data_IF_232009511599
#
_entry.id   IF_232009511599
#
_cell.length_a   1.000
_cell.length_b   1.000
_cell.length_c   1.000
_cell.angle_alpha   90.00
_cell.angle_beta   90.00
_cell.angle_gamma   90.00
#
_symmetry.space_group_name_H-M   'P 1'
#
loop_
_entity.id
_entity.type
_entity.pdbx_description
1 polymer ?
#
# COMPACT_ATOMS: atom_id res chain seq x y z
N UNK A 1 8.10 -0.18 19.39
CA UNK A 1 8.76 -0.88 18.33
C UNK A 1 7.72 -1.16 17.28
N UNK A 2 7.01 -1.64 17.36
CA UNK A 2 5.88 -2.34 15.54
C UNK A 2 4.89 -0.96 15.82
N UNK A 3 4.69 -0.81 17.14
CA UNK A 3 3.73 0.81 16.72
C UNK A 3 4.16 1.92 16.47
N UNK A 4 5.32 1.61 17.30
CA UNK A 4 6.56 2.98 17.02
C UNK A 4 6.58 3.15 15.14
N UNK A 5 7.04 2.11 14.93
CA UNK A 5 7.11 1.71 13.06
C UNK A 5 6.02 1.89 12.16
N UNK A 6 4.87 1.40 12.71
CA UNK A 6 3.23 1.84 12.37
C UNK A 6 3.16 3.12 11.88
N UNK A 7 3.01 3.91 13.40
CA UNK A 7 2.82 5.55 13.72
C UNK A 7 3.59 5.56 12.68
N UNK A 8 4.83 5.74 12.58
CA UNK A 8 6.05 6.08 11.72
C UNK A 8 5.89 6.52 10.16
N UNK A 9 5.46 5.23 9.57
CA UNK A 9 4.80 4.82 8.27
C UNK A 9 3.96 6.09 7.94
N UNK A 10 3.22 6.01 8.76
CA UNK A 10 1.51 6.25 8.83
C UNK A 10 1.79 7.92 8.15
N UNK A 11 2.50 8.84 9.49
CA UNK A 11 3.26 10.02 9.59
C UNK A 11 3.60 10.40 7.92
N UNK A 12 5.03 9.25 8.04
CA UNK A 12 5.75 10.11 6.61
C UNK A 12 5.41 9.40 5.15
N UNK A 13 3.77 8.97 5.20
CA UNK A 13 2.85 8.84 4.27
C UNK A 13 2.39 9.83 3.85
N UNK A 14 2.37 10.79 4.50
CA UNK A 14 1.47 12.22 4.20
C UNK A 14 1.89 13.19 4.27
N UNK A 15 3.04 12.89 3.85
CA UNK A 15 3.96 14.00 3.67
C UNK A 15 4.57 14.54 2.27
N UNK A 16 4.06 15.64 2.12
CA UNK A 16 4.33 16.17 0.57
C UNK A 16 5.94 16.25 0.11
N UNK A 17 6.81 15.67 0.62
CA UNK A 17 8.75 15.46 0.04
C UNK A 17 8.25 13.82 -0.16
N UNK A 18 8.79 14.00 -1.62
CA UNK A 18 8.40 12.90 -2.52
C UNK A 18 9.47 11.67 -1.72
N UNK A 19 10.39 11.65 -1.36
CA UNK A 19 11.49 10.99 -0.69
C UNK A 19 10.99 10.44 0.69
N UNK A 20 10.36 11.22 1.31
CA UNK A 20 9.81 10.99 3.06
C UNK A 20 8.71 10.04 2.63
N UNK A 21 7.14 10.08 1.74
CA UNK A 21 6.05 9.85 1.67
C UNK A 21 6.54 8.42 0.97
N UNK A 22 7.75 8.18 0.03
CA UNK A 22 8.05 7.11 -0.32
C UNK A 22 8.40 6.04 0.44
N UNK A 23 9.32 6.58 1.24
CA UNK A 23 10.25 6.03 2.52
C UNK A 23 8.87 5.43 3.40
N UNK A 24 7.51 5.80 3.34
CA UNK A 24 6.32 6.30 4.64
C UNK A 24 5.90 4.47 3.93
N UNK A 25 5.78 4.24 2.61
CA UNK A 25 4.91 3.05 1.85
C UNK A 25 5.91 2.24 1.73
N UNK A 26 7.22 2.24 1.74
CA UNK A 26 8.36 1.19 1.62
C UNK A 26 8.60 0.62 2.65
N UNK A 27 8.12 1.85 3.84
CA UNK A 27 8.12 0.75 5.37
C UNK A 27 7.26 0.24 5.92
N UNK A 28 5.50 0.10 5.04
CA UNK A 28 4.68 -0.44 4.85
C UNK A 28 4.60 -2.02 4.29
N UNK A 29 5.36 -1.96 2.98
CA UNK A 29 5.59 -2.85 2.35
C UNK A 29 6.38 -3.72 3.07
N UNK A 30 7.53 -3.45 3.91
CA UNK A 30 9.01 -4.39 5.07
C UNK A 30 8.12 -4.79 5.81
N UNK A 31 7.53 -3.66 6.41
CA UNK A 31 6.38 -4.61 7.54
C UNK A 31 5.69 -5.67 7.05
N UNK A 32 5.08 -5.43 5.74
CA UNK A 32 4.00 -6.78 4.94
C UNK A 32 5.04 -8.24 5.09
N UNK A 33 6.36 -7.94 4.30
CA UNK A 33 7.37 -8.89 4.13
C UNK A 33 7.27 -9.38 5.17
N UNK A 34 8.05 -8.85 6.13
CA UNK A 34 8.99 -9.06 7.30
C UNK A 34 8.63 -9.60 8.61
N UNK A 35 7.53 -8.85 9.04
CA UNK A 35 6.91 -9.14 10.16
C UNK A 35 5.37 -9.97 10.08
N UNK A 36 5.66 -11.04 10.36
CA UNK A 36 4.67 -12.00 9.89
C UNK A 36 4.05 -12.19 10.65
N UNK A 37 4.53 -11.71 12.31
CA UNK A 37 3.62 -12.30 13.80
C UNK A 37 2.49 -11.20 13.82
N UNK A 38 2.38 -9.72 13.04
CA UNK A 38 1.64 -8.74 13.82
C UNK A 38 0.18 -8.89 12.78
N UNK A 39 -0.77 -8.67 13.29
CA UNK A 39 -2.11 -9.41 13.05
C UNK A 39 -2.73 -8.57 11.53
N UNK A 40 -3.59 -9.01 10.83
CA UNK A 40 -4.50 -8.05 9.86
C UNK A 40 -4.67 -6.69 10.07
N UNK A 41 -5.02 -6.40 11.63
CA UNK A 41 -5.78 -5.04 11.80
C UNK A 41 -4.72 -4.35 11.29
N UNK A 42 -3.35 -4.53 11.91
CA UNK A 42 -1.74 -3.54 11.22
C UNK A 42 -1.95 -3.43 10.09
N UNK A 43 -2.01 -4.18 8.85
CA UNK A 43 -2.24 -3.66 7.51
C UNK A 43 -3.71 -3.44 7.03
N UNK A 44 -4.77 -3.66 7.69
CA UNK A 44 -6.18 -3.14 7.00
C UNK A 44 -5.91 -1.39 7.47
N UNK A 45 -5.04 -1.05 8.68
CA UNK A 45 -4.85 0.03 8.73
C UNK A 45 -4.30 1.21 7.54
N UNK A 46 -3.39 0.20 6.78
CA UNK A 46 -2.79 0.74 5.86
C UNK A 46 -3.21 0.93 4.83
N UNK A 47 -4.12 0.21 4.33
CA UNK A 47 -4.84 0.50 3.02
C UNK A 47 -5.45 1.92 2.44
N UNK A 48 -6.55 2.68 3.38
CA UNK A 48 -6.49 3.98 3.07
C UNK A 48 -5.51 4.75 2.52
N UNK A 49 -4.46 4.86 3.59
CA UNK A 49 -2.96 5.34 3.46
C UNK A 49 -2.67 5.06 2.07
N UNK A 50 -3.07 3.72 1.26
CA UNK A 50 -2.67 3.56 0.28
C UNK A 50 -3.64 4.69 -1.38
N UNK A 51 -4.54 4.10 -0.77
CA UNK A 51 -6.10 4.85 -1.80
C UNK A 51 -5.76 6.67 -1.12
N UNK A 52 -5.06 6.60 -0.83
CA UNK A 52 -5.17 8.76 -0.59
C UNK A 52 -4.12 8.89 -1.82
N UNK A 53 -3.20 8.01 -1.73
CA UNK A 53 -1.85 8.31 -2.13
C UNK A 53 -1.83 7.69 -3.54
N UNK A 54 -2.92 7.28 -3.80
CA UNK A 54 -2.76 6.13 -5.40
C UNK A 54 -3.03 7.43 -6.29
N UNK A 55 -2.96 8.46 -6.49
CA UNK A 55 -3.01 9.71 -7.32
C UNK A 55 -1.56 10.33 -7.08
N UNK A 56 -0.76 9.76 -6.47
CA UNK A 56 0.27 10.83 -6.71
C UNK A 56 1.30 9.80 -8.01
N UNK A 57 1.49 10.62 -8.72
CA UNK A 57 2.02 10.60 -10.08
C UNK A 57 3.66 10.55 -9.92
N UNK A 58 4.23 10.62 -9.00
CA UNK A 58 5.79 10.94 -9.41
C UNK A 58 6.36 9.16 -9.14
N UNK A 59 6.93 8.99 -9.78
CA UNK A 59 7.44 7.36 -9.90
C UNK A 59 7.91 6.97 -8.71
N UNK A 60 8.45 7.59 -7.83
CA UNK A 60 8.70 6.54 -6.90
C UNK A 60 7.94 6.52 -5.79
N UNK A 61 7.24 7.82 -5.73
CA UNK A 61 5.96 7.33 -5.09
C UNK A 61 4.86 6.41 -5.43
N UNK A 62 4.74 6.61 -6.94
CA UNK A 62 3.36 5.67 -7.46
C UNK A 62 3.50 4.04 -7.03
N UNK A 63 5.20 3.67 -7.29
CA UNK A 63 5.98 2.25 -7.36
C UNK A 63 6.18 1.86 -5.82
N UNK A 64 6.08 3.07 -4.65
CA UNK A 64 6.06 2.58 -3.31
C UNK A 64 4.80 2.12 -3.10
N UNK A 65 3.57 3.08 -3.44
CA UNK A 65 2.41 2.61 -3.00
C UNK A 65 2.05 1.24 -3.47
N UNK A 66 2.12 0.90 -4.76
CA UNK A 66 1.90 0.02 -5.35
C UNK A 66 2.78 -1.31 -4.98
N UNK A 67 4.11 -1.54 -4.03
CA UNK A 67 4.81 -2.25 -3.55
C UNK A 67 3.88 -2.44 -1.90
N UNK A 68 3.58 -1.26 -1.51
CA UNK A 68 2.76 -1.70 0.12
C UNK A 68 1.94 -2.42 -0.52
N UNK A 69 1.00 -1.99 -1.49
CA UNK A 69 -0.81 -2.65 -1.68
C UNK A 69 -0.24 -3.95 -2.07
N UNK A 70 0.35 -4.65 -3.03
CA UNK A 70 0.47 -5.88 -3.52
C UNK A 70 1.48 -6.35 -2.17
N UNK A 71 2.44 -6.13 -1.46
CA UNK A 71 2.84 -6.84 -0.43
C UNK A 71 1.76 -7.50 0.60
N UNK A 72 0.62 -6.54 1.00
CA UNK A 72 -0.34 -6.40 2.06
C UNK A 72 -1.48 -7.79 1.79
N UNK A 73 -1.79 -7.66 -0.12
CA UNK A 73 -2.55 -8.73 0.03
C UNK A 73 -1.96 -10.21 -0.46
N UNK A 74 -0.55 -10.00 -0.26
CA UNK A 74 0.50 -11.29 -0.44
C UNK A 74 0.19 -12.24 1.21
N UNK A 75 0.14 -11.34 1.74
CA UNK A 75 -0.05 -12.13 3.23
C UNK A 75 -0.74 -13.51 3.65
N UNK A 76 -2.19 -13.68 3.34
CA UNK A 76 -3.55 -14.41 3.89
C UNK A 76 -4.29 -13.56 2.88
N UNK A 77 -5.46 -14.66 2.45
CA UNK A 77 -6.39 -14.90 1.88
C UNK A 77 -7.13 -13.63 2.35
N UNK A 78 -7.34 -13.09 3.46
CA UNK A 78 -7.88 -12.18 4.00
C UNK A 78 -7.65 -10.64 3.50
N UNK A 79 -6.38 -11.01 3.26
CA UNK A 79 -5.98 -9.41 3.29
C UNK A 79 -5.66 -9.17 1.81
N UNK A 80 -5.88 -10.92 0.89
CA UNK A 80 -5.73 -10.19 -0.34
C UNK A 80 -6.87 -9.85 -0.89
N UNK A 81 -7.81 -10.54 -0.17
CA UNK A 81 -9.38 -10.02 -0.65
C UNK A 81 -9.70 -8.30 -0.58
N UNK A 82 -9.05 -7.98 1.28
CA UNK A 82 -9.26 -6.58 1.37
C UNK A 82 -8.14 -6.06 0.49
N UNK A 83 -7.08 -6.24 0.24
CA UNK A 83 -6.07 -5.55 -0.97
C UNK A 83 -7.11 -5.28 -2.20
N UNK A 84 -7.77 -6.35 -2.94
CA UNK A 84 -8.18 -6.55 -4.25
C UNK A 84 -9.36 -5.48 -4.26
N UNK A 85 -10.14 -5.64 -3.15
CA UNK A 85 -11.34 -5.00 -2.97
C UNK A 85 -10.61 -2.80 -3.04
N UNK A 86 -9.70 -2.96 -2.39
CA UNK A 86 -9.59 -1.42 -2.57
C UNK A 86 -8.92 -0.63 -3.76
N UNK A 87 -7.85 -2.07 -4.48
CA UNK A 87 -7.32 -1.77 -5.97
C UNK A 87 -8.20 -1.68 -6.86
N UNK A 88 -9.67 -2.45 -6.57
CA UNK A 88 -10.77 -1.70 -7.51
C UNK A 88 -11.12 -0.62 -7.63
N UNK A 89 -11.79 0.20 -6.14
CA UNK A 89 -11.70 1.28 -5.53
C UNK A 89 -10.97 2.52 -6.68
N UNK A 90 -9.16 2.24 -6.62
CA UNK A 90 -8.56 2.76 -6.89
C UNK A 90 -8.34 2.99 -7.94
N UNK A 91 -8.77 1.81 -8.67
CA UNK A 91 -8.93 1.63 -10.40
C UNK A 91 -10.09 2.84 -10.99
N UNK A 92 -10.86 3.27 -10.26
CA UNK A 92 -11.79 4.24 -10.71
C UNK A 92 -12.10 5.52 -9.97
N UNK A 93 -10.83 6.02 -9.45
CA UNK A 93 -10.12 6.89 -9.83
C UNK A 93 -10.13 7.80 -11.30
N UNK A 94 -9.92 8.73 -11.04
CA UNK A 94 -9.16 9.67 -12.10
C UNK A 94 -7.74 10.10 -12.50
N UNK A 95 -6.81 9.24 -12.56
CA UNK A 95 -5.43 9.33 -11.96
C UNK A 95 -5.11 8.31 -13.21
N UNK A 96 -4.40 8.66 -13.62
CA UNK A 96 -3.14 7.55 -14.46
C UNK A 96 -2.39 6.54 -13.62
N UNK A 97 -1.94 7.64 -12.36
CA UNK A 97 -0.82 6.75 -11.44
C UNK A 97 -2.22 5.52 -11.27
N UNK A 98 -3.42 5.92 -10.25
CA UNK A 98 -4.55 5.09 -9.43
C UNK A 98 -4.25 4.12 -10.26
N UNK A 99 -4.79 3.89 -11.70
CA UNK A 99 -5.01 3.66 -12.53
C UNK A 99 -4.24 2.00 -12.95
N UNK A 100 -2.65 2.76 -12.57
CA UNK A 100 -1.61 1.79 -13.62
C UNK A 100 -1.44 1.14 -11.98
N UNK A 101 -1.56 1.19 -10.70
CA UNK A 101 -1.03 0.61 -9.42
C UNK A 101 -2.29 -0.19 -9.05
N UNK A 102 -3.16 -0.06 -9.61
CA UNK A 102 -4.78 -0.81 -9.87
C UNK A 102 -4.56 -2.31 -10.44
N UNK A 103 -4.24 -1.37 -11.63
CA UNK A 103 -4.37 -2.58 -12.81
C UNK A 103 -2.76 -3.81 -12.34
N UNK A 104 -1.75 -3.56 -11.63
CA UNK A 104 -0.37 -4.02 -11.59
C UNK A 104 -0.81 -4.76 -10.31
N UNK A 105 -1.71 -4.45 -9.47
CA UNK A 105 -1.67 -5.31 -8.00
C UNK A 105 -2.86 -6.09 -8.44
N UNK A 106 -4.25 -5.61 -9.29
CA UNK A 106 -4.98 -7.28 -9.40
C UNK A 106 -4.20 -7.79 -10.53
N UNK A 107 -3.38 -7.72 -11.02
CA UNK A 107 -2.62 -8.42 -11.96
C UNK A 107 -2.19 -9.45 -11.34
N UNK A 108 -1.37 -9.38 -10.30
CA UNK A 108 -0.65 -10.02 -9.27
C UNK A 108 -1.17 -11.12 -8.27
N UNK A 109 -2.41 -10.16 -7.73
CA UNK A 109 -3.15 -10.89 -6.72
C UNK A 109 -4.15 -11.59 -7.18
N UNK A 110 -4.52 -11.55 -8.39
CA UNK A 110 -5.43 -12.39 -8.64
C UNK A 110 -4.64 -13.89 -9.39
N UNK A 111 -3.20 -13.84 -9.58
CA UNK A 111 -2.30 -15.31 -9.71
C UNK A 111 -2.39 -15.33 -8.54
N UNK A 112 -2.57 -15.43 -7.56
CA UNK A 112 -2.48 -16.28 -6.02
C UNK A 112 -3.86 -17.25 -5.84
#
# INVERSE_FOLDING_TARGET
RTAFAEAKAHAWSTRRAEFVKRTGFAMMAGMAVHRKELPDDVFLRMLPAVAREATDGRNFVKKAVNWALRQIGKRNSALRRAAMAEAKRIAKLDSRAARWIAADALRELRGR
#
